data_IF_864450733122
#
_entry.id   IF_864450733122
#
_cell.length_a   1.000
_cell.length_b   1.000
_cell.length_c   1.000
_cell.angle_alpha   90.00
_cell.angle_beta   90.00
_cell.angle_gamma   90.00
#
_symmetry.space_group_name_H-M   'P 1'
#
loop_
_entity.id
_entity.type
_entity.pdbx_description
1 polymer ?
#
# COMPACT_ATOMS: atom_id res chain seq x y z
N UNK A 1 8.03 -16.28 -5.33
CA UNK A 1 9.61 -15.78 -5.54
C UNK A 1 8.81 -14.18 -5.26
N UNK A 2 9.67 -13.59 -3.70
CA UNK A 2 9.14 -12.25 -3.63
C UNK A 2 10.25 -11.32 -3.46
N UNK A 3 10.43 -10.48 -4.79
CA UNK A 3 10.47 -9.21 -4.99
C UNK A 3 10.90 -7.94 -4.11
N UNK A 4 11.27 -7.02 -3.18
CA UNK A 4 11.20 -5.96 -3.02
C UNK A 4 11.80 -5.21 -3.94
N UNK A 5 11.19 -4.24 -3.87
CA UNK A 5 11.63 -3.47 -5.35
C UNK A 5 11.98 -1.62 -4.63
N UNK A 6 12.80 -1.26 -4.66
CA UNK A 6 13.32 0.03 -3.89
C UNK A 6 13.26 0.91 -4.93
N UNK A 7 12.25 2.26 -4.58
CA UNK A 7 11.85 3.23 -5.71
C UNK A 7 12.55 4.71 -5.11
N UNK A 8 13.56 4.79 -5.42
CA UNK A 8 13.94 6.81 -5.47
C UNK A 8 12.99 7.61 -5.73
N UNK A 9 12.65 8.43 -5.09
CA UNK A 9 11.58 9.66 -5.35
C UNK A 9 12.31 10.52 -6.22
N UNK A 10 11.70 11.25 -7.29
CA UNK A 10 12.24 12.59 -7.84
C UNK A 10 12.21 13.67 -7.13
N UNK A 11 12.85 14.64 -6.91
CA UNK A 11 13.65 15.97 -6.65
C UNK A 11 11.67 16.39 -6.20
N UNK A 12 10.78 16.70 -7.26
CA UNK A 12 9.35 17.22 -6.59
C UNK A 12 8.53 16.11 -5.86
N UNK A 13 8.90 14.66 -5.55
CA UNK A 13 7.89 13.86 -5.04
C UNK A 13 8.62 14.31 -3.68
N UNK A 14 10.26 14.30 -3.58
CA UNK A 14 10.58 14.07 -2.33
C UNK A 14 10.24 15.54 -1.67
N UNK A 15 10.17 16.35 -2.16
CA UNK A 15 9.76 17.83 -1.66
C UNK A 15 8.59 17.88 -1.64
N UNK A 16 7.42 17.01 -2.31
CA UNK A 16 6.32 17.11 -2.10
C UNK A 16 5.45 15.91 -0.98
N UNK A 17 6.84 14.79 -0.41
CA UNK A 17 6.58 14.19 0.24
C UNK A 17 6.65 15.08 1.96
N UNK A 18 8.20 15.68 2.05
CA UNK A 18 8.71 16.75 2.95
C UNK A 18 7.27 17.17 3.34
N UNK A 19 7.06 18.25 2.27
CA UNK A 19 5.73 19.04 2.74
C UNK A 19 4.34 18.67 3.42
N UNK A 20 4.24 17.77 2.89
CA UNK A 20 2.88 16.28 3.65
C UNK A 20 2.99 16.07 5.06
N UNK A 21 4.36 15.91 4.92
CA UNK A 21 5.02 15.00 6.64
C UNK A 21 4.98 16.34 7.37
N UNK A 22 5.67 17.31 7.08
CA UNK A 22 5.74 18.79 7.72
C UNK A 22 4.63 18.82 8.46
N UNK A 23 3.59 19.30 7.36
CA UNK A 23 2.01 19.14 7.76
C UNK A 23 1.92 18.26 8.45
N UNK A 24 1.44 17.15 8.36
CA UNK A 24 1.17 16.36 9.42
C UNK A 24 1.57 15.98 10.66
N UNK A 25 3.09 16.31 10.71
CA UNK A 25 3.88 16.79 12.02
C UNK A 25 3.20 18.11 12.81
N UNK A 26 3.20 19.30 12.11
CA UNK A 26 2.44 20.27 12.38
C UNK A 26 1.10 20.37 12.96
N UNK A 27 0.07 19.40 12.35
CA UNK A 27 -1.58 19.29 12.53
C UNK A 27 -1.82 18.28 13.78
N UNK A 28 -0.30 17.30 13.62
CA UNK A 28 -0.90 16.06 15.13
C UNK A 28 -0.30 16.74 16.24
N UNK A 29 0.77 17.80 16.38
CA UNK A 29 0.64 18.59 18.04
C UNK A 29 -0.28 19.26 17.96
N UNK A 30 -0.90 19.93 16.94
CA UNK A 30 -1.98 21.39 17.24
C UNK A 30 -3.63 20.25 17.40
N UNK A 31 -3.65 18.98 17.47
CA UNK A 31 -5.01 18.85 17.36
C UNK A 31 -5.69 18.64 18.57
N UNK A 32 -5.32 19.16 19.97
CA UNK A 32 -5.81 19.30 20.89
C UNK A 32 -6.64 20.81 20.89
N UNK A 33 -6.65 21.33 19.06
CA UNK A 33 -7.52 22.72 19.31
C UNK A 33 -8.60 21.88 17.96
N UNK A 34 -8.94 20.39 18.34
CA UNK A 34 -9.90 20.03 16.99
C UNK A 34 -10.11 20.04 16.31
N UNK A 35 -9.37 20.71 15.17
CA UNK A 35 -9.23 20.78 13.57
C UNK A 35 -9.13 20.32 13.21
N UNK A 36 -8.73 18.99 13.06
CA UNK A 36 -8.81 17.70 12.04
C UNK A 36 -8.49 16.25 12.86
N UNK A 37 -9.12 15.46 12.03
CA UNK A 37 -8.60 14.27 12.95
C UNK A 37 -7.37 13.29 12.51
N UNK A 38 -6.98 12.30 13.90
CA UNK A 38 -6.08 11.28 13.30
C UNK A 38 -6.07 10.81 11.91
N UNK A 39 -6.99 10.44 11.85
CA UNK A 39 -7.32 9.43 10.61
C UNK A 39 -7.12 10.23 9.37
N UNK A 40 -7.22 11.61 9.37
CA UNK A 40 -7.38 12.33 8.22
C UNK A 40 -5.89 12.49 7.92
N UNK A 41 -4.91 12.50 9.01
CA UNK A 41 -3.69 12.60 9.11
C UNK A 41 -2.79 11.54 8.52
N UNK A 42 -3.32 10.21 8.88
CA UNK A 42 -2.76 9.00 8.32
C UNK A 42 -3.12 8.86 6.90
N UNK A 43 -4.40 9.27 6.80
CA UNK A 43 -4.41 9.18 5.27
C UNK A 43 -3.77 9.90 4.49
N UNK A 44 -3.48 11.41 4.78
CA UNK A 44 -2.46 12.23 3.62
C UNK A 44 -1.37 11.46 3.89
N UNK A 45 -0.91 11.25 4.86
CA UNK A 45 0.35 10.16 4.53
C UNK A 45 0.54 8.76 3.91
N UNK A 46 -0.55 7.84 3.73
CA UNK A 46 -0.62 7.05 2.92
C UNK A 46 -0.64 7.42 1.86
N UNK A 47 -1.48 8.55 1.38
CA UNK A 47 -2.23 8.57 -0.35
C UNK A 47 -0.96 9.13 -1.02
N UNK A 48 0.46 9.83 -0.32
CA UNK A 48 1.21 10.46 -0.53
C UNK A 48 2.30 9.59 -1.12
N UNK A 49 2.70 8.96 -0.30
CA UNK A 49 3.45 7.42 -0.55
C UNK A 49 2.73 6.49 -1.48
N UNK A 50 1.14 6.15 -2.01
CA UNK A 50 0.67 5.83 -3.42
C UNK A 50 0.96 6.46 -4.31
N UNK A 51 0.27 7.84 -4.71
CA UNK A 51 0.85 8.93 -5.83
C UNK A 51 0.10 10.26 -5.45
N UNK A 52 1.03 11.14 -6.00
CA UNK A 52 0.64 12.48 -6.55
C UNK A 52 -0.75 12.86 -6.27
N UNK A 53 -1.53 11.49 -7.30
CA UNK A 53 -3.18 12.12 -7.76
C UNK A 53 -3.70 11.37 -6.75
N UNK A 54 -3.39 10.33 -6.04
CA UNK A 54 -4.65 9.73 -4.52
C UNK A 54 -4.39 11.44 -3.81
N UNK A 55 -3.34 11.77 -3.62
CA UNK A 55 -3.13 12.86 -2.58
C UNK A 55 -3.98 14.19 -3.32
N UNK A 56 -4.04 14.43 -4.19
CA UNK A 56 -4.49 15.72 -5.33
C UNK A 56 -6.41 15.64 -4.95
N UNK A 57 -6.67 13.97 -5.11
CA UNK A 57 -8.49 13.92 -4.68
C UNK A 57 -8.47 14.22 -3.50
N UNK A 58 -7.90 13.75 -2.32
CA UNK A 58 -8.19 13.77 -1.00
C UNK A 58 -8.21 15.23 -0.59
N UNK A 59 -7.38 16.04 -0.88
CA UNK A 59 -7.07 17.39 -0.67
C UNK A 59 -8.33 18.17 -1.40
N UNK A 60 -8.54 17.95 -2.57
CA UNK A 60 -9.63 18.58 -3.55
C UNK A 60 -11.27 18.09 -2.74
N UNK A 61 -11.18 16.97 -2.01
CA UNK A 61 -12.87 16.64 -1.37
C UNK A 61 -12.48 16.86 -0.16
N UNK A 62 -11.94 17.37 0.48
CA UNK A 62 -11.33 17.39 1.79
C UNK A 62 -12.52 18.92 2.08
N UNK A 63 -13.24 18.72 3.59
CA UNK A 63 -13.78 20.18 3.85
C UNK A 63 -12.81 21.09 4.59
N UNK A 64 -11.87 20.41 4.58
CA UNK A 64 -10.67 21.40 5.69
C UNK A 64 -9.70 21.77 4.62
N UNK A 65 -9.81 23.43 4.54
CA UNK A 65 -8.43 24.07 4.44
C UNK A 65 -7.36 24.81 4.94
N UNK A 66 -6.65 24.45 4.89
CA UNK A 66 -4.91 24.72 5.18
C UNK A 66 -4.49 25.84 3.60
N UNK A 67 -3.79 26.93 3.87
CA UNK A 67 -3.04 27.58 3.31
C UNK A 67 -1.58 26.85 2.79
N UNK A 68 -1.06 25.83 3.68
CA UNK A 68 -0.01 25.00 2.53
C UNK A 68 -0.97 23.99 2.00
N UNK A 69 -2.04 23.87 1.56
CA UNK A 69 -2.67 23.09 0.55
C UNK A 69 -2.54 23.57 -0.82
N UNK A 70 -2.60 25.04 -0.87
CA UNK A 70 -2.42 25.46 -2.43
C UNK A 70 -0.80 24.98 -2.28
N UNK A 71 0.36 25.20 -1.98
CA UNK A 71 1.76 24.44 -2.38
C UNK A 71 1.88 23.12 -2.68
N UNK A 72 0.96 22.41 -2.13
CA UNK A 72 0.79 20.78 -1.69
C UNK A 72 0.73 20.75 -3.76
N UNK A 73 -0.71 21.01 -3.40
CA UNK A 73 -1.47 21.06 -4.73
C UNK A 73 -0.87 21.41 -6.24
N UNK A 74 0.01 22.85 -6.08
CA UNK A 74 0.60 22.95 -7.07
C UNK A 74 1.53 22.16 -7.48
N UNK A 75 2.47 21.69 -6.93
CA UNK A 75 3.37 20.77 -6.89
C UNK A 75 3.17 19.41 -7.27
N UNK A 76 2.02 18.93 -6.45
CA UNK A 76 1.46 17.64 -7.02
C UNK A 76 1.30 17.62 -8.59
N UNK A 77 0.14 18.64 -9.09
CA UNK A 77 -0.05 18.65 -9.92
C UNK A 77 1.23 18.69 -11.06
N UNK A 78 2.59 19.38 -11.01
CA UNK A 78 3.63 19.31 -11.55
C UNK A 78 4.19 17.77 -11.82
N UNK A 79 3.66 16.34 -11.25
CA UNK A 79 4.26 15.38 -11.37
C UNK A 79 3.27 14.47 -12.33
N UNK A 80 3.71 14.00 -13.34
CA UNK A 80 3.14 13.91 -14.33
C UNK A 80 3.26 12.42 -14.69
N UNK A 81 3.85 11.98 -13.72
CA UNK A 81 4.65 10.73 -13.62
C UNK A 81 5.45 10.12 -12.44
N UNK A 82 4.41 9.75 -11.72
CA UNK A 82 5.30 9.19 -10.34
C UNK A 82 6.31 8.05 -10.63
N UNK A 83 6.96 8.29 -9.91
CA UNK A 83 8.63 7.21 -10.16
C UNK A 83 8.31 6.05 -9.79
N UNK A 84 7.26 5.42 -8.86
CA UNK A 84 6.46 4.35 -8.69
C UNK A 84 6.16 3.52 -9.79
N UNK A 85 5.43 4.67 -10.79
CA UNK A 85 4.70 4.34 -12.06
C UNK A 85 5.84 3.96 -13.40
N UNK A 86 7.25 4.54 -13.24
CA UNK A 86 8.47 4.02 -14.00
C UNK A 86 8.73 2.65 -13.89
N UNK A 87 8.79 2.68 -12.54
CA UNK A 87 8.95 1.15 -12.20
C UNK A 87 8.43 -0.03 -12.40
N UNK A 88 6.92 0.18 -12.31
CA UNK A 88 6.32 -0.63 -12.59
C UNK A 88 6.35 -1.15 -14.34
N UNK A 89 6.28 -0.21 -15.16
CA UNK A 89 6.60 -0.25 -16.49
C UNK A 89 7.58 -1.29 -16.67
N UNK A 90 9.09 -0.99 -16.16
CA UNK A 90 10.51 -1.43 -16.23
C UNK A 90 10.10 -3.41 -16.27
N UNK A 91 9.31 -3.08 -15.06
CA UNK A 91 8.83 -4.34 -14.35
C UNK A 91 8.05 -5.74 -15.39
N UNK A 92 6.39 -4.38 -15.92
CA UNK A 92 5.77 -5.15 -16.57
C UNK A 92 6.67 -5.52 -17.96
N UNK A 93 7.65 -4.90 -18.40
CA UNK A 93 8.31 -4.76 -19.99
C UNK A 93 9.04 -6.27 -19.50
N UNK A 94 9.67 -6.85 -18.26
CA UNK A 94 10.44 -8.16 -18.25
C UNK A 94 9.52 -9.48 -17.40
N UNK A 95 8.19 -9.12 -17.58
CA UNK A 95 7.09 -10.09 -17.21
C UNK A 95 6.17 -10.59 -18.25
N UNK A 96 6.28 -12.29 -18.10
CA UNK A 96 5.43 -12.90 -19.36
C UNK A 96 4.28 -13.59 -18.29
N UNK A 97 2.84 -13.47 -19.05
CA UNK A 97 1.83 -13.41 -18.63
C UNK A 97 1.24 -12.50 -18.18
N UNK A 98 -0.16 -12.82 -17.70
CA UNK A 98 -1.09 -12.16 -17.08
C UNK A 98 -0.10 -11.23 -15.46
N UNK A 99 -1.20 -10.12 -15.07
CA UNK A 99 -0.55 -9.55 -13.64
C UNK A 99 -1.23 -8.45 -13.17
N UNK A 100 -1.35 -8.60 -11.75
CA UNK A 100 -2.18 -7.92 -11.03
C UNK A 100 -1.72 -7.20 -10.00
N UNK A 101 -2.26 -6.11 -10.32
CA UNK A 101 -2.10 -4.50 -9.57
C UNK A 101 -2.56 -4.27 -8.38
N UNK A 102 -1.90 -4.09 -7.52
CA UNK A 102 -2.83 -3.95 -5.90
C UNK A 102 -2.28 -2.69 -5.66
N UNK A 103 -3.73 -1.61 -5.17
CA UNK A 103 -3.04 -0.48 -5.06
C UNK A 103 -4.39 -0.14 -3.54
N UNK A 104 -3.95 0.66 -2.70
CA UNK A 104 -5.52 1.40 -1.65
C UNK A 104 -6.12 2.32 -2.08
N UNK A 105 -5.70 2.82 -3.27
CA UNK A 105 -6.39 3.99 -3.64
C UNK A 105 -7.02 4.19 -5.48
N UNK A 106 -8.33 4.74 -5.18
CA UNK A 106 -9.15 4.64 -6.54
C UNK A 106 -8.42 5.36 -7.54
N UNK A 107 -8.07 6.78 -6.85
CA UNK A 107 -7.30 7.48 -7.86
C UNK A 107 -6.18 7.09 -8.54
N UNK A 108 -5.27 6.55 -7.82
CA UNK A 108 -3.89 5.83 -8.05
C UNK A 108 -4.26 4.44 -8.91
N UNK A 109 -5.47 3.77 -8.72
CA UNK A 109 -5.82 2.72 -10.02
C UNK A 109 -6.06 3.15 -11.04
N UNK A 110 -7.27 4.51 -11.36
CA UNK A 110 -7.08 5.49 -12.16
C UNK A 110 -6.12 6.04 -13.33
N UNK A 111 -5.05 6.09 -11.98
CA UNK A 111 -3.90 6.61 -13.08
C UNK A 111 -2.81 5.49 -13.56
N UNK A 112 -2.65 4.25 -12.77
CA UNK A 112 -2.38 3.30 -13.25
C UNK A 112 -2.85 3.02 -14.69
N UNK A 113 -4.23 3.15 -14.49
CA UNK A 113 -4.89 2.08 -15.61
C UNK A 113 -4.49 3.03 -16.97
N UNK A 114 -4.94 4.51 -16.71
CA UNK A 114 -4.44 4.97 -18.02
C UNK A 114 -3.27 5.39 -18.72
N UNK A 115 -2.07 5.26 -17.91
CA UNK A 115 -0.95 5.16 -17.68
C UNK A 115 -0.44 3.88 -18.72
N UNK A 116 -0.99 2.85 -18.22
CA UNK A 116 -0.41 1.35 -18.78
C UNK A 116 -1.38 1.51 -20.31
N UNK A 117 -2.63 1.76 -20.47
CA UNK A 117 -3.42 1.97 -21.83
C UNK A 117 -2.76 2.59 -22.52
N UNK A 118 -2.35 4.03 -22.11
CA UNK A 118 -1.52 4.77 -23.19
C UNK A 118 -0.26 3.75 -23.61
N UNK A 119 0.51 3.18 -22.93
CA UNK A 119 1.46 2.08 -23.36
C UNK A 119 1.36 0.96 -24.43
N UNK A 120 -0.14 0.79 -24.65
CA UNK A 120 -0.42 -0.21 -25.30
C UNK A 120 -1.39 -1.78 -24.32
N UNK A 121 -0.98 -1.71 -22.92
CA UNK A 121 -1.46 -2.59 -22.43
C UNK A 121 -3.24 -2.68 -22.43
N UNK A 122 -3.77 -3.77 -22.52
CA UNK A 122 -5.07 -4.01 -22.04
C UNK A 122 -5.56 -4.17 -20.65
N UNK A 123 -6.27 -3.23 -20.08
CA UNK A 123 -6.33 -3.54 -18.65
C UNK A 123 -7.28 -3.64 -18.08
N UNK A 124 -7.91 -4.10 -17.32
CA UNK A 124 -9.17 -4.24 -16.48
C UNK A 124 -8.90 -3.27 -14.90
N UNK A 125 -10.15 -2.78 -14.65
CA UNK A 125 -10.21 -2.78 -13.07
C UNK A 125 -11.08 -3.22 -12.49
N UNK A 126 -11.16 -3.72 -11.06
CA UNK A 126 -12.00 -4.28 -10.10
C UNK A 126 -11.90 -3.12 -8.78
N UNK A 127 -13.06 -3.38 -8.51
CA UNK A 127 -13.51 -2.48 -7.65
C UNK A 127 -14.45 -3.06 -6.88
N UNK A 128 -14.31 -2.59 -5.30
CA UNK A 128 -15.70 -3.39 -4.33
C UNK A 128 -16.94 -2.84 -5.04
N UNK A 129 -18.38 -3.51 -4.69
CA UNK A 129 -19.34 -3.33 -4.78
C UNK A 129 -19.91 -4.45 -6.27
N UNK A 130 -19.21 -4.88 -6.62
CA UNK A 130 -19.71 -6.05 -7.59
C UNK A 130 -20.56 -6.93 -7.27
N UNK A 131 -21.06 -7.28 -7.79
CA UNK A 131 -22.14 -8.89 -7.46
C UNK A 131 -21.32 -9.96 -7.67
N UNK A 132 -21.41 -11.44 -7.06
CA UNK A 132 -21.04 -12.50 -7.48
C UNK A 132 -20.49 -12.72 -9.06
N UNK A 133 -21.71 -12.64 -9.84
CA UNK A 133 -21.85 -12.72 -11.36
C UNK A 133 -20.88 -11.46 -12.07
N UNK A 134 -20.70 -10.32 -11.76
CA UNK A 134 -19.90 -9.69 -11.97
C UNK A 134 -18.60 -9.86 -11.86
N UNK A 135 -18.02 -10.39 -10.54
CA UNK A 135 -17.10 -11.07 -10.31
C UNK A 135 -16.55 -11.95 -11.31
N UNK A 136 -17.29 -12.84 -11.51
CA UNK A 136 -17.13 -13.85 -12.10
C UNK A 136 -16.74 -13.43 -13.56
N UNK A 137 -17.75 -12.61 -14.11
CA UNK A 137 -17.81 -11.75 -15.37
C UNK A 137 -16.34 -11.33 -15.63
N UNK A 138 -15.53 -10.39 -14.67
CA UNK A 138 -14.06 -9.27 -14.78
C UNK A 138 -13.03 -10.84 -14.98
N UNK A 139 -13.28 -11.86 -13.95
CA UNK A 139 -11.98 -13.02 -14.07
C UNK A 139 -12.11 -13.45 -15.25
N UNK A 140 -13.44 -13.93 -15.72
CA UNK A 140 -13.86 -14.32 -17.20
C UNK A 140 -12.89 -13.09 -18.39
N UNK A 141 -13.39 -12.17 -18.38
CA UNK A 141 -12.69 -11.05 -19.13
C UNK A 141 -10.91 -10.93 -19.38
N UNK A 142 -10.67 -11.11 -17.75
CA UNK A 142 -9.28 -11.03 -17.27
C UNK A 142 -8.25 -12.05 -17.47
N UNK A 143 -9.01 -13.27 -17.53
CA UNK A 143 -8.35 -14.22 -18.37
C UNK A 143 -8.25 -14.80 -19.73
N UNK A 144 -9.38 -14.23 -20.39
CA UNK A 144 -8.98 -14.19 -21.51
C UNK A 144 -8.72 -13.14 -22.88
N UNK A 145 -9.03 -11.93 -21.83
CA UNK A 145 -8.58 -10.82 -23.28
C UNK A 145 -7.70 -9.77 -22.43
N UNK A 146 -7.45 -9.35 -21.43
CA UNK A 146 -6.72 -8.67 -20.52
C UNK A 146 -5.27 -9.14 -19.88
N UNK A 147 -4.38 -8.17 -19.83
CA UNK A 147 -2.85 -8.36 -19.96
C UNK A 147 -2.85 -8.21 -18.31
N UNK A 148 -3.46 -7.24 -18.10
CA UNK A 148 -3.75 -6.26 -16.46
C UNK A 148 -4.49 -6.54 -15.73
N UNK A 149 -4.86 -6.85 -14.44
CA UNK A 149 -6.09 -6.32 -13.58
C UNK A 149 -5.54 -5.47 -12.62
N UNK A 150 -6.13 -4.53 -12.64
CA UNK A 150 -5.98 -3.15 -11.26
C UNK A 150 -7.36 -3.74 -10.19
N UNK A 151 -6.66 -3.77 -9.09
CA UNK A 151 -7.32 -3.83 -7.80
C UNK A 151 -6.70 -2.99 -6.90
N UNK A 152 -8.45 -2.52 -6.03
CA UNK A 152 -8.35 -1.58 -4.97
C UNK A 152 -9.01 -3.13 -3.80
N UNK A 153 -8.36 -2.58 -2.91
CA UNK A 153 -8.93 -3.66 -1.19
C UNK A 153 -10.03 -4.45 -1.51
N UNK A 154 -11.49 -3.01 -1.81
CA UNK A 154 -12.62 -3.57 -1.89
C UNK A 154 -13.05 -4.65 -3.17
N UNK A 155 -12.09 -4.43 -3.84
CA UNK A 155 -12.58 -5.30 -5.21
C UNK A 155 -11.91 -6.81 -4.58
N UNK A 156 -10.96 -6.95 -4.20
CA UNK A 156 -10.15 -7.67 -4.23
C UNK A 156 -11.06 -9.36 -3.23
N UNK A 157 -11.88 -9.01 -2.59
CA UNK A 157 -12.46 -10.17 -1.74
C UNK A 157 -13.45 -10.93 -2.17
N UNK A 158 -13.05 -12.19 -2.13
CA UNK A 158 -14.09 -13.24 -3.03
C UNK A 158 -13.49 -14.09 -4.81
N UNK A 159 -12.28 -12.94 -5.48
CA UNK A 159 -11.91 -13.74 -6.42
C UNK A 159 -10.84 -14.19 -6.30
N UNK A 160 -11.01 -15.78 -6.98
CA UNK A 160 -9.58 -16.31 -7.09
C UNK A 160 -9.09 -16.84 -8.80
N UNK A 161 -8.00 -16.16 -8.49
CA UNK A 161 -7.13 -15.45 -9.90
C UNK A 161 -5.61 -16.11 -9.73
N UNK A 162 -5.76 -17.74 -9.67
CA UNK A 162 -4.71 -18.65 -9.35
C UNK A 162 -4.10 -18.79 -11.08
N UNK A 163 -4.80 -18.26 -11.83
CA UNK A 163 -4.19 -18.69 -12.90
C UNK A 163 -3.38 -17.64 -13.29
N UNK A 164 -3.02 -16.46 -12.31
CA UNK A 164 -2.00 -15.11 -12.85
C UNK A 164 -0.92 -15.59 -11.92
N UNK A 165 0.43 -15.55 -12.36
CA UNK A 165 0.99 -15.45 -11.32
C UNK A 165 2.48 -14.42 -11.16
N UNK A 166 1.85 -13.29 -11.64
CA UNK A 166 2.38 -12.18 -11.26
C UNK A 166 1.60 -11.28 -10.43
N UNK A 167 2.03 -10.68 -8.96
CA UNK A 167 1.41 -9.63 -8.36
C UNK A 167 2.37 -8.54 -8.28
N UNK A 168 1.65 -7.03 -8.39
CA UNK A 168 2.33 -6.20 -7.98
C UNK A 168 1.84 -5.33 -6.59
N UNK A 169 2.08 -5.17 -5.46
CA UNK A 169 2.00 -4.33 -5.09
C UNK A 169 2.24 -2.58 -5.32
N UNK A 170 1.49 -1.96 -5.79
CA UNK A 170 1.80 -0.67 -6.26
C UNK A 170 1.97 -0.09 -4.61
N UNK A 171 1.66 0.10 -4.01
CA UNK A 171 1.71 0.45 -2.63
C UNK A 171 1.68 -0.65 -1.58
N UNK A 172 2.41 -0.31 -0.38
CA UNK A 172 2.04 -1.42 0.98
C UNK A 172 1.16 -0.75 2.04
N UNK A 173 0.26 -1.76 2.10
CA UNK A 173 -0.39 -1.32 2.87
C UNK A 173 -0.11 -1.74 4.49
N UNK A 174 -0.06 -0.23 5.33
CA UNK A 174 0.11 -0.32 6.77
C UNK A 174 -0.40 -1.68 7.69
N UNK A 175 -1.37 -2.16 7.53
CA UNK A 175 -2.08 -3.49 7.88
C UNK A 175 -1.06 -4.57 7.46
N UNK A 176 -0.22 -5.20 7.69
CA UNK A 176 0.27 -6.96 7.19
C UNK A 176 -1.02 -7.54 6.65
N UNK A 177 -1.62 -8.02 7.27
CA UNK A 177 -2.68 -8.75 7.01
C UNK A 177 -3.10 -8.39 5.26
N UNK A 178 -4.10 -7.17 5.09
CA UNK A 178 -4.13 -7.19 3.64
C UNK A 178 -2.74 -7.45 2.26
N UNK A 179 -1.40 -7.44 3.16
CA UNK A 179 -0.41 -8.04 1.83
C UNK A 179 -0.73 -9.59 2.06
N UNK A 180 -0.95 -10.68 3.47
CA UNK A 180 -1.46 -11.63 3.03
C UNK A 180 -2.39 -12.13 1.81
N UNK A 181 -3.75 -11.54 2.18
CA UNK A 181 -5.12 -11.62 1.98
C UNK A 181 -4.80 -11.14 -0.07
N UNK A 182 -3.90 -10.37 -0.20
CA UNK A 182 -3.51 -9.93 -1.60
C UNK A 182 -2.75 -11.16 -2.50
N UNK A 183 -1.97 -11.71 -1.70
CA UNK A 183 -1.14 -12.85 -2.01
C UNK A 183 -2.22 -14.19 -2.31
N UNK A 184 -2.71 -14.33 -1.02
CA UNK A 184 -3.77 -15.30 -1.31
C UNK A 184 -5.01 -15.49 -2.55
N UNK A 185 -4.88 -14.30 -3.14
CA UNK A 185 -5.30 -14.45 -4.36
C UNK A 185 -4.71 -15.09 -5.38
N UNK A 186 -3.81 -15.27 -5.27
CA UNK A 186 -2.64 -16.01 -6.66
C UNK A 186 -2.22 -16.78 -6.17
N UNK A 187 -2.03 -17.18 -5.01
CA UNK A 187 -1.43 -18.42 -4.07
C UNK A 187 -2.03 -19.34 -3.38
N UNK A 188 -1.86 -20.46 -3.52
CA UNK A 188 -2.97 -21.60 -2.62
C UNK A 188 -1.72 -22.71 -2.69
N UNK A 189 -2.10 -23.15 -1.01
CA UNK A 189 -1.71 -24.71 -1.02
C UNK A 189 -1.69 -25.67 -2.10
N UNK A 190 -0.48 -26.22 -2.98
CA UNK A 190 -0.77 -27.01 -3.68
C UNK A 190 -0.52 -26.81 -5.12
N UNK A 191 -0.50 -25.59 -5.44
CA UNK A 191 -0.04 -24.81 -6.26
C UNK A 191 1.14 -25.16 -7.00
N UNK A 192 1.39 -25.74 -8.04
CA UNK A 192 2.72 -26.17 -8.78
C UNK A 192 3.53 -25.01 -9.38
N UNK A 193 2.61 -24.04 -9.83
CA UNK A 193 3.77 -22.81 -10.77
C UNK A 193 4.28 -21.77 -9.73
N UNK A 194 5.30 -21.58 -10.10
CA UNK A 194 5.83 -20.22 -9.01
C UNK A 194 5.18 -18.59 -9.49
N UNK A 195 4.79 -18.01 -8.35
CA UNK A 195 3.95 -17.33 -8.31
C UNK A 195 5.52 -16.16 -7.92
N UNK A 196 5.07 -14.92 -8.95
CA UNK A 196 6.07 -13.63 -8.50
C UNK A 196 5.33 -12.51 -7.73
N UNK A 197 5.74 -11.99 -6.66
CA UNK A 197 5.21 -10.91 -5.87
C UNK A 197 5.97 -9.75 -6.11
N UNK A 198 6.21 -8.67 -6.37
CA UNK A 198 6.83 -7.80 -6.62
C UNK A 198 6.19 -6.54 -5.60
N UNK A 199 7.19 -6.30 -4.19
CA UNK A 199 6.46 -5.60 -3.23
C UNK A 199 7.07 -3.83 -3.89
N UNK A 200 6.54 -2.84 -4.22
CA UNK A 200 7.27 -1.43 -4.81
C UNK A 200 7.20 -0.72 -3.09
N UNK A 201 8.14 -0.09 -2.97
CA UNK A 201 8.28 0.99 -1.79
C UNK A 201 9.46 2.11 -2.19
N UNK A 202 8.94 3.09 -1.65
CA UNK A 202 9.82 4.42 -1.94
C UNK A 202 10.93 4.37 -0.70
N UNK A 203 12.27 4.63 -0.94
CA UNK A 203 13.11 4.81 -0.25
C UNK A 203 13.06 6.18 0.23
N UNK A 204 14.09 6.09 1.94
CA UNK A 204 13.77 7.45 2.59
C UNK A 204 12.12 8.00 3.02
N UNK A 205 10.88 7.17 3.02
CA UNK A 205 9.93 7.16 3.43
C UNK A 205 9.59 6.64 4.62
N UNK A 206 8.16 6.84 5.07
CA UNK A 206 7.74 5.89 5.97
C UNK A 206 7.32 4.57 5.89
N UNK A 207 7.18 3.97 3.70
CA UNK A 207 7.00 2.81 3.33
C UNK A 207 8.23 1.85 3.77
N UNK A 208 9.54 2.40 3.62
CA UNK A 208 10.84 1.44 3.77
C UNK A 208 10.60 0.71 5.42
N UNK A 209 10.17 1.93 5.87
CA UNK A 209 10.07 1.82 7.54
C UNK A 209 9.08 0.43 7.90
N UNK A 210 7.83 0.81 6.95
CA UNK A 210 6.91 -0.06 7.50
C UNK A 210 7.39 -1.67 6.23
N UNK A 211 7.80 -1.43 5.48
CA UNK A 211 8.51 -2.75 4.58
C UNK A 211 9.65 -3.64 5.51
N UNK A 212 10.32 -2.74 6.52
CA UNK A 212 11.60 -3.48 7.26
C UNK A 212 10.87 -3.73 8.58
N UNK A 213 10.06 -3.14 8.91
CA UNK A 213 8.55 -3.57 10.03
C UNK A 213 8.24 -5.43 9.99
N UNK A 214 7.86 -5.22 8.86
CA UNK A 214 7.18 -6.37 8.21
C UNK A 214 7.71 -7.35 7.75
N UNK A 215 9.03 -7.38 7.05
CA UNK A 215 10.31 -8.13 7.03
C UNK A 215 10.97 -8.87 7.86
N UNK A 216 11.77 -7.68 8.67
CA UNK A 216 12.44 -8.17 9.69
C UNK A 216 11.85 -8.85 11.20
N UNK A 217 10.92 -7.77 11.40
CA UNK A 217 10.57 -8.50 12.74
C UNK A 217 8.81 -9.52 12.37
N UNK A 218 8.12 -9.06 11.75
CA UNK A 218 7.11 -9.65 11.44
C UNK A 218 7.21 -11.29 10.66
N UNK A 219 8.04 -11.25 10.50
CA UNK A 219 8.68 -12.32 9.12
C UNK A 219 7.38 -12.65 8.10
N UNK A 220 6.66 -11.81 7.79
CA UNK A 220 5.59 -11.81 7.14
C UNK A 220 5.54 -12.78 5.96
N UNK A 221 6.70 -12.59 5.39
CA UNK A 221 6.71 -13.42 3.64
C UNK A 221 7.27 -14.86 3.96
N UNK A 222 7.63 -15.28 5.46
CA UNK A 222 8.40 -16.58 6.25
C UNK A 222 6.85 -17.17 6.14
N UNK A 223 5.83 -16.81 6.76
CA UNK A 223 4.60 -17.31 6.89
C UNK A 223 3.72 -17.35 6.03
N UNK A 224 3.80 -16.84 4.60
CA UNK A 224 2.39 -17.00 4.17
C UNK A 224 1.77 -18.91 3.77
N UNK A 225 2.39 -19.39 4.66
CA UNK A 225 1.93 -20.52 4.59
C UNK A 225 0.71 -21.40 5.73
N UNK A 226 0.22 -19.99 6.55
CA UNK A 226 -0.75 -20.41 7.08
C UNK A 226 -0.84 -20.76 8.83
N UNK A 227 -0.89 -19.16 8.88
CA UNK A 227 -0.60 -19.05 10.88
C UNK A 227 -0.46 -17.30 11.42
N UNK A 228 -1.01 -16.64 10.68
CA UNK A 228 -1.51 -15.11 10.62
C UNK A 228 -2.66 -15.12 11.06
N UNK A 229 -3.65 -15.44 10.29
CA UNK A 229 -4.86 -15.79 10.55
C UNK A 229 -5.18 -15.30 12.27
N UNK A 230 -4.73 -16.17 13.08
CA UNK A 230 -4.95 -16.04 14.22
C UNK A 230 -4.81 -15.14 15.34
N UNK A 231 -3.04 -14.53 14.69
CA UNK A 231 -2.89 -13.67 15.58
C UNK A 231 -3.34 -12.21 15.59
N UNK A 232 -3.28 -11.78 14.32
CA UNK A 232 -4.34 -10.47 14.05
C UNK A 232 -5.69 -10.50 13.83
N UNK A 233 -6.39 -10.97 14.21
CA UNK A 233 -8.05 -11.52 14.05
C UNK A 233 -8.68 -9.97 14.78
N UNK A 234 -8.14 -9.51 15.70
CA UNK A 234 -8.25 -8.56 16.75
C UNK A 234 -8.58 -7.09 15.65
N UNK A 235 -9.76 -6.54 15.40
CA UNK A 235 -9.72 -5.11 15.27
C UNK A 235 -9.38 -4.22 15.62
N UNK A 236 -9.51 -4.03 16.81
CA UNK A 236 -8.93 -2.81 17.39
C UNK A 236 -7.78 -3.10 17.54
N UNK A 237 -6.91 -4.21 17.62
CA UNK A 237 -5.23 -3.73 17.66
C UNK A 237 -4.82 -3.89 16.45
N UNK A 238 -5.45 -3.92 15.25
CA UNK A 238 -5.03 -3.29 13.77
C UNK A 238 -5.46 -2.21 13.67
N UNK A 239 -6.61 -1.41 14.29
CA UNK A 239 -6.65 0.02 13.91
C UNK A 239 -5.75 0.79 15.26
N UNK A 240 -5.00 0.59 15.69
CA UNK A 240 -4.02 0.71 16.47
C UNK A 240 -2.97 0.71 16.21
N UNK A 241 -2.47 -0.24 15.49
CA UNK A 241 -1.39 -0.53 14.93
C UNK A 241 -0.90 0.95 13.98
N UNK A 242 -2.11 1.35 12.89
CA UNK A 242 -1.78 2.44 12.14
C UNK A 242 -1.53 3.58 13.12
N UNK A 243 -2.30 4.08 14.09
CA UNK A 243 -1.57 4.73 14.99
C UNK A 243 -1.04 5.02 15.80
N UNK A 244 -0.05 3.90 15.90
CA UNK A 244 0.74 3.89 16.52
C UNK A 244 2.36 4.07 15.71
N UNK A 245 2.16 3.63 14.27
CA UNK A 245 3.12 4.09 13.15
C UNK A 245 2.92 5.50 12.84
N UNK A 246 1.55 6.36 12.83
CA UNK A 246 1.52 7.48 13.00
C UNK A 246 2.19 8.29 13.97
N UNK A 247 1.91 7.79 15.34
CA UNK A 247 2.74 8.82 16.50
C UNK A 247 4.63 8.16 16.80
N UNK A 248 4.89 7.23 16.10
CA UNK A 248 6.29 6.83 15.65
C UNK A 248 6.86 7.50 14.70
N UNK A 249 6.18 8.10 13.61
CA UNK A 249 6.39 9.45 12.47
C UNK A 249 6.67 9.89 12.90
N UNK A 250 5.75 10.57 13.33
CA UNK A 250 5.39 12.58 13.87
C UNK A 250 6.21 12.18 15.50
N UNK A 251 6.36 11.99 16.37
CA UNK A 251 7.25 12.03 17.74
C UNK A 251 8.48 12.15 17.50
N UNK A 252 9.07 11.01 16.77
CA UNK A 252 10.58 10.70 16.64
C UNK A 252 11.19 12.00 15.92
N UNK A 253 12.14 12.65 17.35
CA UNK A 253 12.95 13.51 17.22
C UNK A 253 14.41 13.65 15.74
N UNK A 254 14.16 12.55 15.79
CA UNK A 254 15.68 12.57 14.51
C UNK A 254 15.27 11.03 14.03
N UNK A 255 16.55 10.05 13.34
CA UNK A 255 16.26 8.98 12.26
C UNK A 255 16.95 8.10 13.28
N UNK A 256 17.62 7.97 14.13
CA UNK A 256 17.67 7.08 15.16
C UNK A 256 16.85 6.70 15.89
N UNK A 257 16.38 7.59 16.61
CA UNK A 257 14.93 7.72 17.52
C UNK A 257 13.44 6.50 16.64
N UNK A 258 13.16 7.16 15.22
CA UNK A 258 11.97 6.63 14.48
C UNK A 258 12.75 4.80 14.26
N UNK A 259 13.53 4.73 14.30
CA UNK A 259 14.05 3.27 13.44
C UNK A 259 14.17 2.85 15.19
N UNK A 260 14.79 3.39 16.20
CA UNK A 260 14.31 2.54 17.65
C UNK A 260 13.19 2.26 17.89
N UNK A 261 11.88 3.31 17.63
CA UNK A 261 10.98 3.13 18.46
C UNK A 261 9.87 2.24 17.07
N UNK A 262 10.24 2.12 15.86
CA UNK A 262 9.71 1.18 14.97
C UNK A 262 10.47 -0.81 15.41
N UNK A 263 11.40 -1.04 15.84
CA UNK A 263 12.11 -1.75 16.56
C UNK A 263 11.53 -2.32 17.98
N UNK A 264 10.92 -1.15 18.39
CA UNK A 264 10.22 -1.78 19.56
C UNK A 264 9.11 -2.18 19.02
N UNK A 265 8.04 -1.29 18.22
CA UNK A 265 6.98 -1.71 17.93
C UNK A 265 6.91 -3.24 17.17
N UNK A 266 7.82 -3.42 16.33
CA UNK A 266 8.11 -5.22 15.76
C UNK A 266 8.14 -6.15 16.91
N UNK A 267 9.24 -5.37 17.92
CA UNK A 267 9.12 -6.71 18.98
C UNK A 267 7.96 -7.04 20.00
N UNK A 268 6.91 -5.56 19.93
CA UNK A 268 5.94 -6.47 20.60
C UNK A 268 4.89 -6.63 19.97
N UNK A 269 4.95 -6.70 18.77
CA UNK A 269 3.91 -7.58 17.96
C UNK A 269 4.71 -9.02 17.41
N UNK A 270 5.52 -9.40 18.18
CA UNK A 270 6.47 -10.91 18.16
C UNK A 270 6.38 -11.27 19.68
N UNK A 271 6.07 -10.57 20.53
CA UNK A 271 6.52 -11.12 21.99
C UNK A 271 4.61 -12.08 22.02
N UNK A 272 3.60 -11.19 21.50
CA UNK A 272 2.34 -11.48 21.49
C UNK A 272 2.98 -12.73 20.51
N UNK A 273 2.83 -13.07 19.44
CA UNK A 273 2.96 -14.22 18.32
C UNK A 273 3.79 -15.28 19.38
N UNK A 274 4.57 -15.50 19.91
CA UNK A 274 5.12 -16.32 20.96
C UNK A 274 4.53 -16.74 22.16
N UNK A 275 3.71 -15.72 22.56
CA UNK A 275 2.99 -16.46 23.75
C UNK A 275 2.10 -16.98 23.18
N UNK A 276 1.01 -16.79 22.43
CA UNK A 276 -0.09 -17.38 21.80
C UNK A 276 0.80 -18.88 21.33
N UNK A 277 1.57 -18.98 20.27
CA UNK A 277 2.00 -20.57 20.67
C UNK A 277 2.58 -21.14 21.26
N UNK A 278 2.16 -20.74 22.72
CA UNK A 278 2.94 -21.40 23.84
C UNK A 278 1.91 -21.70 24.31
N UNK A 279 0.59 -21.23 24.21
CA UNK A 279 -0.92 -21.71 24.82
C UNK A 279 -1.72 -22.62 23.91
N UNK A 280 -1.08 -23.14 22.61
CA UNK A 280 -1.61 -24.02 22.24
C UNK A 280 -0.82 -25.18 22.13
#
# INVERSE_FOLDING_TARGET
IIHNIPVRLTEKEQRLYELVTGFVKKEYWRRRAGRISILNLITYQREICSSSFALLKALSSGKEYFPVFEEILALAKEIKINAKMKKVLEILKNLDGQTIIFTEYRATQIYIARFLEKQGYKVILFNGGLTNSGKEYIKYIFQKQKDILISTEAGSQGLNLQFCNNLINYDLPWNPMKIEQRIGRIHRLGQTSNVNIYNLFTLDTIEEKILKLLYDKINLFKSVMGGMEKILMDGERMHNLEKDILSILVEANNEDELEERFAELGNSLQGVRDYEKNLC
#
